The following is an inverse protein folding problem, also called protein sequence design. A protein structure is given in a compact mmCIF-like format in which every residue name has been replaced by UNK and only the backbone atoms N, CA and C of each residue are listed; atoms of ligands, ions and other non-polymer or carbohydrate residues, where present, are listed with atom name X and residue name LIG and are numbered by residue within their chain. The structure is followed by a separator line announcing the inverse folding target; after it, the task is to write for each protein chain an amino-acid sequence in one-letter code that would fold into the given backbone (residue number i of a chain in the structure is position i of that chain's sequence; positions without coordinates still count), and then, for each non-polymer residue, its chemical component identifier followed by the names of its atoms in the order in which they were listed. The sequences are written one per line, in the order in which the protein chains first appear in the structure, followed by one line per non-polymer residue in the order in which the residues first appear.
data_IF_952872704736
#
_entry.id   IF_952872704736
#
_cell.length_a   1.000
_cell.length_b   1.000
_cell.length_c   1.000
_cell.angle_alpha   90.00
_cell.angle_beta   90.00
_cell.angle_gamma   90.00
#
_symmetry.space_group_name_H-M   'P 1'
#
loop_
_entity.id
_entity.type
_entity.pdbx_description
1 polymer ?
#
# COMPACT_ATOMS: atom_id res chain seq x y z
N UNK A 1 -27.54 -12.71 -79.83
CA UNK A 1 -26.11 -13.20 -79.19
C UNK A 1 -26.18 -11.73 -78.45
N UNK A 2 -26.62 -12.10 -77.03
CA UNK A 2 -26.58 -11.27 -75.83
C UNK A 2 -25.51 -11.61 -75.16
N UNK A 3 -24.36 -10.45 -74.71
CA UNK A 3 -23.48 -10.07 -73.73
C UNK A 3 -23.46 -10.01 -72.58
N UNK A 4 -23.87 -10.59 -71.57
CA UNK A 4 -24.02 -10.09 -70.30
C UNK A 4 -22.70 -9.63 -69.70
N UNK A 5 -22.56 -8.69 -69.16
CA UNK A 5 -21.21 -8.33 -68.86
C UNK A 5 -21.56 -8.22 -67.46
N UNK A 6 -20.71 -9.25 -66.48
CA UNK A 6 -20.63 -9.23 -65.11
C UNK A 6 -19.80 -8.18 -64.68
N UNK A 7 -20.30 -7.22 -63.77
CA UNK A 7 -19.82 -6.32 -63.32
C UNK A 7 -19.06 -6.79 -61.80
N UNK A 8 -17.91 -6.38 -61.84
CA UNK A 8 -17.33 -7.78 -60.72
C UNK A 8 -17.80 -7.12 -59.36
N UNK A 9 -17.99 -7.79 -58.18
CA UNK A 9 -18.78 -6.71 -56.72
C UNK A 9 -16.96 -6.50 -56.08
N UNK A 10 -17.14 -4.74 -56.31
CA UNK A 10 -16.14 -3.91 -55.65
C UNK A 10 -15.84 -3.89 -54.26
N UNK A 11 -16.83 -4.95 -53.24
CA UNK A 11 -16.63 -4.97 -52.31
C UNK A 11 -16.13 -6.55 -51.74
N UNK A 12 -14.99 -6.76 -50.79
CA UNK A 12 -14.23 -7.74 -50.56
C UNK A 12 -15.58 -8.14 -49.65
N UNK A 13 -15.64 -9.45 -49.53
CA UNK A 13 -16.32 -10.20 -48.38
C UNK A 13 -15.87 -10.08 -47.54
N UNK A 14 -16.32 -9.65 -46.44
CA UNK A 14 -15.23 -9.55 -44.87
C UNK A 14 -15.41 -10.96 -44.51
N UNK A 15 -14.25 -11.08 -44.18
CA UNK A 15 -13.89 -12.27 -43.48
C UNK A 15 -14.71 -12.92 -42.51
N UNK A 16 -15.79 -13.81 -42.75
CA UNK A 16 -16.51 -14.35 -41.10
C UNK A 16 -16.02 -14.57 -39.92
N UNK A 17 -16.38 -13.46 -38.83
CA UNK A 17 -15.70 -13.71 -37.51
C UNK A 17 -15.97 -15.15 -37.20
N UNK A 18 -14.81 -15.87 -36.93
CA UNK A 18 -14.30 -17.11 -36.60
C UNK A 18 -14.94 -17.11 -35.23
N UNK A 19 -16.03 -17.94 -34.68
CA UNK A 19 -16.54 -17.75 -33.92
C UNK A 19 -15.18 -18.40 -32.51
N UNK A 20 -14.97 -17.86 -31.92
CA UNK A 20 -13.89 -17.72 -30.65
C UNK A 20 -14.39 -19.08 -30.03
N UNK A 21 -13.64 -19.86 -29.96
CA UNK A 21 -14.08 -21.16 -29.00
C UNK A 21 -14.73 -21.00 -28.11
N UNK A 22 -15.27 -21.57 -27.18
CA UNK A 22 -16.17 -21.76 -25.90
C UNK A 22 -15.34 -21.38 -25.68
N UNK A 23 -14.63 -21.10 -24.46
CA UNK A 23 -13.70 -21.32 -23.54
C UNK A 23 -14.24 -21.55 -22.14
N UNK A 24 -14.22 -23.56 -21.87
CA UNK A 24 -15.00 -24.25 -21.30
C UNK A 24 -14.94 -23.41 -19.41
N UNK A 25 -15.72 -23.64 -18.65
CA UNK A 25 -16.07 -22.94 -17.03
C UNK A 25 -14.49 -23.31 -16.68
N UNK A 26 -13.85 -24.13 -17.07
CA UNK A 26 -12.47 -24.75 -16.71
C UNK A 26 -11.84 -23.87 -16.51
N UNK A 27 -11.48 -23.43 -17.69
CA UNK A 27 -10.98 -21.90 -18.71
C UNK A 27 -10.86 -20.96 -17.22
N UNK A 28 -11.63 -20.59 -17.47
CA UNK A 28 -12.17 -19.61 -16.52
C UNK A 28 -11.70 -19.35 -15.08
N UNK A 29 -12.00 -20.84 -14.49
CA UNK A 29 -11.88 -21.01 -13.26
C UNK A 29 -10.21 -20.91 -12.82
N UNK A 30 -8.97 -21.71 -13.90
CA UNK A 30 -7.59 -21.74 -13.76
C UNK A 30 -7.31 -19.61 -14.00
N UNK A 31 -7.99 -19.45 -15.12
CA UNK A 31 -7.50 -17.98 -15.05
C UNK A 31 -7.86 -17.10 -13.78
N UNK A 32 -8.98 -17.41 -13.05
CA UNK A 32 -9.33 -16.50 -11.90
C UNK A 32 -8.44 -16.70 -10.73
N UNK A 33 -7.91 -18.45 -10.31
CA UNK A 33 -7.19 -18.77 -9.19
C UNK A 33 -5.87 -18.20 -9.83
N UNK A 34 -5.28 -18.33 -11.50
CA UNK A 34 -3.94 -17.80 -10.94
C UNK A 34 -4.21 -16.16 -10.90
N UNK A 35 -5.16 -15.75 -11.85
CA UNK A 35 -5.19 -13.75 -10.91
C UNK A 35 -5.25 -13.86 -9.57
N UNK A 36 -5.45 -14.57 -8.55
CA UNK A 36 -5.99 -14.72 -7.13
C UNK A 36 -4.70 -14.77 -6.86
N UNK A 37 -4.07 -15.52 -7.43
CA UNK A 37 -2.77 -15.95 -6.95
C UNK A 37 -1.68 -15.24 -7.25
N UNK A 38 -1.67 -14.23 -8.21
CA UNK A 38 -0.30 -12.91 -8.58
C UNK A 38 -1.13 -12.57 -7.71
N UNK A 39 -2.27 -11.67 -7.82
CA UNK A 39 -2.45 -10.44 -6.64
C UNK A 39 -2.18 -11.01 -5.51
N UNK A 40 -2.21 -11.89 -4.69
CA UNK A 40 -1.96 -12.89 -3.32
C UNK A 40 0.13 -12.42 -2.76
N UNK A 41 0.68 -12.79 -4.31
CA UNK A 41 1.93 -12.95 -4.17
C UNK A 41 2.71 -11.51 -4.30
N UNK A 42 1.71 -10.63 -4.91
CA UNK A 42 2.07 -9.26 -5.28
C UNK A 42 1.94 -8.46 -3.65
N UNK A 43 0.87 -8.69 -3.29
CA UNK A 43 0.46 -8.04 -2.11
C UNK A 43 1.35 -8.57 -0.97
N UNK A 44 1.70 -10.33 -0.88
CA UNK A 44 2.85 -10.81 -0.08
C UNK A 44 4.23 -9.54 0.12
N UNK A 45 4.54 -9.61 -1.26
CA UNK A 45 5.80 -9.29 -1.27
C UNK A 45 5.67 -7.65 -0.74
N UNK A 46 4.59 -6.74 -1.46
CA UNK A 46 4.43 -5.20 -0.70
C UNK A 46 4.53 -4.98 0.94
N UNK A 47 4.00 -6.11 1.13
CA UNK A 47 3.74 -6.54 2.77
C UNK A 47 4.59 -6.32 3.32
N UNK A 48 5.91 -7.63 3.24
CA UNK A 48 7.08 -7.72 3.50
C UNK A 48 8.06 -6.54 2.99
N UNK A 49 7.73 -5.56 2.23
CA UNK A 49 8.93 -4.54 2.43
C UNK A 49 8.48 -3.31 3.00
N UNK A 50 7.17 -3.52 3.50
CA UNK A 50 6.20 -2.39 3.90
C UNK A 50 6.63 -2.30 5.84
N UNK A 51 7.01 -3.79 5.87
CA UNK A 51 6.74 -4.65 7.94
C UNK A 51 8.92 -4.30 7.65
N UNK A 52 9.59 -4.49 6.57
CA UNK A 52 10.73 -3.68 6.70
C UNK A 52 11.32 -2.83 6.85
N UNK A 53 10.72 -1.87 5.82
CA UNK A 53 10.72 0.06 6.30
C UNK A 53 10.19 0.45 7.59
N UNK A 54 9.26 -0.35 7.87
CA UNK A 54 9.16 0.07 8.91
C UNK A 54 9.03 -0.74 10.17
N UNK A 55 10.05 -1.70 10.39
CA UNK A 55 11.33 -2.22 11.30
C UNK A 55 12.27 -1.19 11.28
N UNK A 56 12.88 -0.76 9.94
CA UNK A 56 14.03 0.01 10.22
C UNK A 56 13.43 1.64 10.66
N UNK A 57 12.22 2.11 10.17
CA UNK A 57 12.46 3.41 11.04
C UNK A 57 11.93 3.29 12.50
N UNK A 58 11.57 2.04 13.30
CA UNK A 58 11.47 1.87 14.64
C UNK A 58 13.22 2.11 15.17
N UNK A 59 14.47 1.32 14.66
CA UNK A 59 15.38 1.34 14.75
C UNK A 59 15.52 2.79 14.96
N UNK A 60 15.88 3.32 13.83
CA UNK A 60 16.15 4.85 14.02
C UNK A 60 15.45 5.79 14.55
N UNK A 61 14.29 5.56 15.11
CA UNK A 61 13.32 6.39 16.27
C UNK A 61 14.58 6.21 17.80
N UNK A 62 14.54 5.04 17.75
CA UNK A 62 15.03 4.34 19.49
C UNK A 62 16.45 4.86 19.09
N UNK A 63 17.19 4.95 18.19
CA UNK A 63 18.70 5.33 18.33
C UNK A 63 18.80 6.60 18.10
N UNK A 64 17.90 7.09 17.21
CA UNK A 64 17.71 9.26 17.65
C UNK A 64 17.22 9.69 19.09
N UNK A 65 16.68 8.93 19.23
CA UNK A 65 16.36 8.92 20.77
C UNK A 65 17.08 9.17 22.32
N UNK A 66 18.04 8.01 21.68
CA UNK A 66 19.15 7.13 22.62
C UNK A 66 20.28 8.44 22.34
N UNK A 67 20.60 8.67 21.07
CA UNK A 67 21.33 9.62 20.86
C UNK A 67 21.30 10.51 21.50
N UNK A 68 20.02 11.47 21.46
CA UNK A 68 19.64 12.78 21.78
C UNK A 68 19.77 13.00 23.37
N UNK A 69 19.25 11.95 23.66
CA UNK A 69 19.01 11.58 25.78
C UNK A 69 20.49 11.30 26.32
N UNK A 70 21.46 10.47 26.02
CA UNK A 70 22.88 9.78 26.58
C UNK A 70 24.12 9.95 25.52
N UNK A 71 24.13 10.26 24.30
CA UNK A 71 25.42 10.44 23.83
C UNK A 71 26.12 11.54 24.46
N UNK A 72 27.42 10.62 24.73
CA UNK A 72 28.28 11.24 25.94
C UNK A 72 28.40 11.27 27.59
N UNK A 73 27.41 10.88 27.78
CA UNK A 73 26.99 10.60 29.38
C UNK A 73 25.61 11.30 28.98
N UNK A 74 25.37 12.81 29.04
CA UNK A 74 24.39 13.51 29.16
C UNK A 74 24.11 14.08 27.77
N UNK A 75 23.64 13.86 26.65
CA UNK A 75 23.03 14.15 25.32
C UNK A 75 22.48 15.80 25.29
N UNK A 76 22.29 16.20 24.66
CA UNK A 76 22.14 17.49 24.20
C UNK A 76 20.65 17.71 24.84
N UNK A 77 19.80 16.63 24.83
CA UNK A 77 18.28 16.84 24.85
C UNK A 77 18.38 16.10 26.44
N UNK A 78 19.21 15.78 27.64
CA UNK A 78 18.86 14.75 28.16
C UNK A 78 17.84 15.45 28.86
N UNK A 79 17.46 16.67 29.74
CA UNK A 79 16.54 17.32 30.34
C UNK A 79 15.18 17.86 29.83
N UNK A 80 15.29 16.94 28.15
CA UNK A 80 14.25 17.37 27.15
C UNK A 80 13.60 16.22 26.97
N UNK A 81 13.26 15.00 27.62
CA UNK A 81 12.86 13.64 26.59
C UNK A 81 11.93 14.14 26.08
N UNK A 82 11.16 14.88 26.05
CA UNK A 82 9.46 15.05 24.96
C UNK A 82 10.19 15.53 23.86
N UNK A 83 10.93 16.49 23.62
CA UNK A 83 11.54 16.83 22.50
C UNK A 83 12.26 15.91 22.18
N UNK A 84 13.40 15.46 22.62
CA UNK A 84 14.15 14.36 22.12
C UNK A 84 13.21 13.51 21.09
N UNK A 85 12.29 13.18 21.99
CA UNK A 85 11.44 11.88 21.64
C UNK A 85 10.21 12.36 19.95
N UNK A 86 10.18 13.43 20.15
CA UNK A 86 9.34 14.29 19.18
C UNK A 86 9.95 14.36 17.92
N UNK A 87 11.28 14.61 18.38
CA UNK A 87 12.57 14.60 16.52
C UNK A 87 13.11 13.48 16.31
N UNK A 88 13.14 12.44 17.40
CA UNK A 88 12.72 10.70 17.20
C UNK A 88 11.98 10.31 15.72
N UNK A 89 10.77 10.19 16.20
CA UNK A 89 9.56 10.28 15.70
C UNK A 89 9.45 11.00 14.59
N UNK A 90 9.79 12.32 14.08
CA UNK A 90 9.76 13.00 13.00
C UNK A 90 11.20 12.44 12.27
N UNK A 91 12.10 12.41 12.38
CA UNK A 91 13.16 11.33 11.70
C UNK A 91 12.78 10.25 11.32
N UNK A 92 12.40 9.01 12.45
CA UNK A 92 11.95 8.06 11.77
C UNK A 92 10.91 8.24 10.69
N UNK A 93 9.82 9.03 10.96
CA UNK A 93 8.76 9.44 9.83
C UNK A 93 9.03 9.77 8.44
N UNK A 94 9.79 10.45 8.50
CA UNK A 94 10.62 11.05 6.98
C UNK A 94 11.27 10.16 6.08
N UNK A 95 11.96 9.06 7.05
CA UNK A 95 12.68 7.83 6.31
C UNK A 95 11.70 6.68 6.18
N UNK A 96 11.18 6.63 7.18
CA UNK A 96 9.92 5.62 6.79
C UNK A 96 8.92 5.91 5.44
N UNK A 97 8.48 7.04 5.39
CA UNK A 97 7.65 7.44 4.21
C UNK A 97 8.48 7.97 2.94
N UNK A 98 9.97 7.96 3.22
CA UNK A 98 11.08 7.79 1.85
C UNK A 98 10.67 6.41 1.44
N UNK A 99 11.40 5.75 2.44
CA UNK A 99 11.47 4.21 2.63
C UNK A 99 10.23 3.55 1.66
N UNK A 100 8.81 3.72 2.04
CA UNK A 100 7.68 3.48 1.46
C UNK A 100 7.76 3.99 0.01
N UNK A 101 7.64 5.05 0.02
CA UNK A 101 7.68 5.97 -1.27
C UNK A 101 8.19 5.39 -2.17
N UNK A 102 9.57 5.22 -2.07
CA UNK A 102 10.54 4.48 -3.41
C UNK A 102 10.80 3.01 -3.29
N UNK A 103 10.67 2.59 -1.88
CA UNK A 103 10.87 0.77 -2.53
C UNK A 103 9.38 0.06 -2.47
N UNK A 104 8.80 0.16 -1.30
CA UNK A 104 7.58 -0.24 -0.66
C UNK A 104 6.50 -0.12 -1.97
N UNK A 105 6.50 1.46 -2.24
CA UNK A 105 5.26 1.48 -3.39
C UNK A 105 5.67 2.28 -4.71
N UNK A 106 6.87 1.91 -5.27
CA UNK A 106 7.72 2.33 -6.14
C UNK A 106 6.73 2.19 -7.52
N UNK A 107 6.16 1.74 -8.11
CA UNK A 107 5.31 1.35 -8.82
C UNK A 107 3.21 2.30 -9.13
N UNK A 108 3.61 2.59 -7.89
CA UNK A 108 1.88 3.39 -7.44
C UNK A 108 2.00 4.81 -8.23
N UNK A 109 1.06 5.22 -8.38
CA UNK A 109 0.84 6.84 -8.61
C UNK A 109 1.24 7.71 -7.85
N UNK A 110 2.04 8.68 -8.35
CA UNK A 110 2.62 10.15 -7.50
C UNK A 110 1.25 11.01 -7.38
N UNK A 111 0.36 11.15 -6.13
CA UNK A 111 -0.13 12.33 -6.01
C UNK A 111 -0.01 13.53 -5.38
N UNK A 112 1.61 13.70 -5.48
CA UNK A 112 2.53 14.82 -4.49
C UNK A 112 2.95 14.68 -3.28
N UNK A 113 3.89 15.18 -3.37
CA UNK A 113 4.43 14.96 -1.80
C UNK A 113 3.61 15.98 -0.60
N UNK A 114 2.93 17.13 -0.90
CA UNK A 114 1.94 18.24 0.02
C UNK A 114 0.73 17.37 0.21
N UNK A 115 0.43 16.65 -0.31
CA UNK A 115 -0.65 15.45 0.10
C UNK A 115 -0.51 14.20 0.60
N UNK A 116 0.68 13.56 0.22
CA UNK A 116 1.25 12.16 0.20
C UNK A 116 1.45 12.37 2.04
N UNK A 117 2.24 13.41 2.19
CA UNK A 117 3.77 13.40 3.73
C UNK A 117 2.29 13.67 4.85
N UNK A 118 1.08 14.88 4.96
CA UNK A 118 0.35 14.99 5.83
C UNK A 118 -0.37 13.75 5.77
N UNK A 119 -0.69 13.16 4.65
CA UNK A 119 -2.13 11.62 5.01
C UNK A 119 -1.19 10.80 5.48
N UNK A 120 0.26 10.75 5.29
CA UNK A 120 0.90 9.50 5.70
C UNK A 120 1.12 9.26 7.70
N UNK A 121 1.48 10.65 7.98
CA UNK A 121 1.03 11.31 9.46
C UNK A 121 0.08 10.94 9.68
N UNK A 122 -1.17 11.45 9.27
CA UNK A 122 -2.25 11.25 9.56
C UNK A 122 -2.77 9.97 10.31
N UNK A 123 -2.50 9.16 9.10
CA UNK A 123 -2.77 7.60 9.12
C UNK A 123 -1.50 6.85 10.02
N UNK A 124 -0.86 7.18 10.46
CA UNK A 124 0.44 6.86 11.60
C UNK A 124 -0.38 7.11 12.59
N UNK A 125 -0.97 8.18 12.73
CA UNK A 125 -1.82 8.55 13.79
C UNK A 125 -2.79 8.17 14.29
N UNK A 126 -3.56 8.15 13.37
CA UNK A 126 -5.08 6.51 13.63
C UNK A 126 -4.25 5.19 14.20
N UNK A 127 -3.11 4.68 13.47
CA UNK A 127 -2.50 3.54 13.27
C UNK A 127 -2.64 3.39 14.67
N UNK A 128 -1.42 4.35 15.49
CA UNK A 128 -1.45 4.67 16.82
C UNK A 128 -2.56 4.86 17.84
N UNK A 129 -3.33 5.26 17.49
CA UNK A 129 -5.10 5.24 18.10
C UNK A 129 -5.55 3.85 18.02
N UNK A 130 -5.29 2.87 17.18
CA UNK A 130 -6.09 1.98 17.33
C UNK A 130 -5.57 0.51 17.98
N UNK A 131 -3.90 0.84 18.42
CA UNK A 131 -3.06 0.68 19.37
C UNK A 131 -3.66 0.63 20.57
N UNK A 132 -3.89 2.21 21.19
CA UNK A 132 -3.76 2.63 22.12
C UNK A 132 -5.31 2.13 22.33
N UNK A 133 -6.30 2.24 21.88
CA UNK A 133 -7.94 1.52 22.16
C UNK A 133 -8.20 -0.04 22.57
N UNK A 134 -6.77 -0.68 21.76
CA UNK A 134 -6.89 -2.18 22.16
C UNK A 134 -6.43 -2.93 23.68
N UNK A 135 -5.49 -1.66 24.04
CA UNK A 135 -5.10 -1.62 25.07
C UNK A 135 -6.29 -1.36 26.23
N UNK A 136 -6.17 0.28 26.12
CA UNK A 136 -7.64 0.74 26.63
C UNK A 136 -8.67 -0.05 27.08
N UNK A 137 -9.92 -1.62 25.64
CA UNK A 137 -10.15 -1.94 25.55
C UNK A 137 -9.94 -3.62 26.79
N UNK A 138 -8.39 -3.75 27.01
CA UNK A 138 -8.12 -4.92 27.28
C UNK A 138 -8.26 -4.67 28.75
N UNK A 139 -7.59 -3.59 29.10
CA UNK A 139 -7.38 -3.10 30.79
C UNK A 139 -8.95 -2.33 31.11
N UNK A 140 -9.47 -1.64 30.61
CA UNK A 140 -10.59 -1.30 31.34
C UNK A 140 -12.39 -1.87 30.87
N UNK A 141 -12.33 -2.45 30.32
CA UNK A 141 -13.65 -3.53 29.17
C UNK A 141 -13.65 -5.24 29.49
N UNK A 142 -12.36 -5.40 29.39
CA UNK A 142 -11.87 -6.84 29.74
C UNK A 142 -11.42 -7.35 31.22
N UNK A 143 -10.80 -6.11 31.61
CA UNK A 143 -10.13 -6.25 33.36
C UNK A 143 -8.89 -6.87 32.99
N UNK A 144 -8.44 -7.15 32.37
CA UNK A 144 -7.17 -7.85 32.13
C UNK A 144 -5.76 -6.54 32.62
N UNK A 145 -5.85 -6.92 33.84
CA UNK A 145 -4.54 -5.80 34.76
C UNK A 145 -3.29 -6.55 34.42
N UNK A 146 -2.21 -6.44 33.98
CA UNK A 146 -0.88 -6.66 34.32
C UNK A 146 0.40 -6.64 32.80
N UNK A 147 0.98 -6.65 32.90
CA UNK A 147 2.65 -6.34 31.99
C UNK A 147 2.28 -7.44 30.90
N UNK A 148 2.15 -8.66 30.94
CA UNK A 148 2.31 -9.49 29.88
C UNK A 148 0.47 -8.90 29.37
N UNK A 149 -0.49 -8.73 29.67
CA UNK A 149 -1.59 -8.55 28.99
C UNK A 149 -1.76 -7.25 28.49
N UNK A 150 -1.22 -6.16 28.92
CA UNK A 150 -1.03 -4.72 28.30
C UNK A 150 0.11 -4.90 27.17
N UNK A 151 1.12 -5.85 27.33
CA UNK A 151 1.96 -6.00 26.07
C UNK A 151 1.29 -6.70 25.61
N UNK A 152 0.83 -7.80 25.42
CA UNK A 152 -0.17 -8.49 24.26
C UNK A 152 -1.36 -7.72 23.87
N UNK A 153 -1.74 -6.74 24.49
CA UNK A 153 -2.98 -6.04 23.83
C UNK A 153 -2.30 -4.62 23.05
N UNK A 154 -1.35 -4.12 23.88
CA UNK A 154 -0.86 -2.95 22.89
C UNK A 154 0.46 -3.62 21.49
N UNK A 155 0.88 -4.51 22.13
CA UNK A 155 2.28 -4.26 20.61
C UNK A 155 1.92 -5.65 19.78
N UNK A 156 0.98 -6.64 20.53
CA UNK A 156 0.81 -7.55 19.44
C UNK A 156 -0.74 -7.15 18.55
N UNK A 157 -1.47 -7.14 19.21
CA UNK A 157 -2.63 -7.30 19.02
C UNK A 157 -3.03 -5.45 18.36
N UNK A 158 -2.85 -4.28 19.18
CA UNK A 158 -3.15 -3.17 18.84
C UNK A 158 -1.77 -2.21 17.53
N UNK A 159 -0.44 -3.32 17.64
CA UNK A 159 0.63 -3.05 16.43
C UNK A 159 0.15 -3.59 15.30
N UNK A 160 -0.61 -4.97 15.57
CA UNK A 160 -1.09 -5.76 14.08
C UNK A 160 -1.90 -5.08 13.44
N UNK A 161 -2.88 -4.74 13.73
CA UNK A 161 -4.40 -4.30 13.44
C UNK A 161 -3.74 -2.59 13.01
N UNK A 162 -3.30 -1.68 13.80
CA UNK A 162 -2.40 -0.74 13.38
C UNK A 162 -1.21 -1.09 12.54
N UNK A 163 -0.90 -2.10 12.04
CA UNK A 163 0.24 -2.58 10.94
C UNK A 163 -0.96 -2.48 9.83
N UNK A 164 -1.33 -3.63 10.06
CA UNK A 164 -2.90 -3.64 8.72
C UNK A 164 -3.52 -2.54 8.02
N UNK A 165 -3.87 -1.52 9.17
CA UNK A 165 -4.40 -0.54 8.82
C UNK A 165 -3.55 0.29 7.97
N UNK A 166 -2.71 0.25 8.61
CA UNK A 166 -1.38 1.61 7.76
C UNK A 166 -1.23 1.29 6.18
N UNK A 167 -0.59 -0.45 6.19
CA UNK A 167 -0.60 -1.06 5.03
C UNK A 167 -1.59 -0.76 3.78
N UNK A 168 -2.81 -1.03 4.47
CA UNK A 168 -3.91 -1.19 3.62
C UNK A 168 -4.32 0.51 3.36
N UNK A 169 -4.14 1.38 4.69
CA UNK A 169 -4.26 3.24 4.00
C UNK A 169 -3.42 3.65 3.46
N UNK A 170 -1.97 3.32 3.29
CA UNK A 170 -1.42 4.05 2.28
C UNK A 170 -1.34 2.91 0.67
N UNK A 171 -1.85 2.03 0.29
CA UNK A 171 -1.81 1.33 -0.64
C UNK A 171 -3.08 2.04 -1.28
N UNK A 172 -4.04 2.75 -0.35
CA UNK A 172 -5.62 2.81 -1.00
C UNK A 172 -5.35 4.69 -1.20
N UNK A 173 -4.80 5.24 -0.24
CA UNK A 173 -4.99 6.65 -0.22
C UNK A 173 -3.60 7.40 -0.62
N UNK A 174 -2.61 6.67 0.05
CA UNK A 174 -1.58 7.54 0.07
C UNK A 174 -0.31 7.10 -1.33
N UNK A 175 -0.59 5.84 -1.84
CA UNK A 175 -0.09 5.36 -3.02
C UNK A 175 -1.31 4.68 -3.92
N UNK A 176 -1.93 5.60 -4.32
CA UNK A 176 -2.89 4.97 -5.17
C UNK A 176 -2.21 3.64 -6.52
N UNK A 177 -3.27 3.15 -6.90
CA UNK A 177 -2.82 2.30 -8.34
C UNK A 177 -2.91 3.45 -9.38
N UNK A 178 -1.86 3.06 -10.20
CA UNK A 178 -1.87 3.71 -11.62
C UNK A 178 -3.34 3.83 -11.87
N UNK A 179 -3.62 4.47 -12.60
CA UNK A 179 -4.83 4.74 -13.21
C UNK A 179 -4.63 4.57 -14.88
N UNK A 180 -5.03 3.23 -15.30
CA UNK A 180 -4.97 2.71 -16.31
C UNK A 180 -5.82 3.62 -17.27
N UNK A 181 -5.35 4.84 -17.95
CA UNK A 181 -6.12 5.59 -19.10
C UNK A 181 -6.12 4.54 -20.12
N UNK A 182 -7.04 4.09 -20.11
CA UNK A 182 -7.72 3.34 -21.59
C UNK A 182 -7.40 4.13 -22.76
N UNK A 183 -6.69 4.58 -23.41
CA UNK A 183 -6.65 5.63 -24.21
C UNK A 183 -7.51 5.22 -25.39
N UNK A 184 -8.84 6.01 -25.81
CA UNK A 184 -9.52 5.86 -26.69
C UNK A 184 -8.68 5.54 -27.89
N UNK A 185 -8.83 4.73 -28.62
CA UNK A 185 -8.49 4.16 -30.10
C UNK A 185 -8.82 5.50 -30.66
N UNK A 186 -8.19 5.98 -31.12
CA UNK A 186 -8.85 6.89 -32.68
C UNK A 186 -9.35 6.48 -33.49
N UNK A 187 -10.17 6.48 -33.24
CA UNK A 187 -11.28 5.74 -34.46
C UNK A 187 -10.82 6.37 -35.60
N UNK A 188 -10.57 5.57 -36.73
CA UNK A 188 -9.84 6.52 -38.18
C UNK A 188 -11.06 7.27 -38.48
N UNK A 189 -10.69 8.94 -39.05
CA UNK A 189 -11.75 9.53 -39.42
C UNK A 189 -12.08 8.49 -40.60
N UNK A 190 -13.46 8.48 -41.07
CA UNK A 190 -13.72 8.13 -42.09
C UNK A 190 -13.63 9.38 -42.87
N UNK A 191 -12.28 9.26 -43.69
CA UNK A 191 -12.75 10.28 -45.07
C UNK A 191 -13.70 9.50 -46.15
#
# INVERSE_FOLDING_TARGET
MSYSCGVPDPYPRRPRRGTSPSRGPFHHLLVTLLAAWYQLHHLIRESVKFATVGSFGFVVDVAVFNALLYAGGQGPLYDRPLTAKTIAVVVATVITYTGNRHWTFRNRARTGITREYPLFFVLNGVGLGIALTCLAVSRYVLGFSGPLADNLAANVIGLGLGTLFRFWSYRKWVFPAPHTQVKPVAQPADA
#
